data_IF_208357687746
#
_entry.id   IF_208357687746
#
_cell.length_a   1.000
_cell.length_b   1.000
_cell.length_c   1.000
_cell.angle_alpha   90.00
_cell.angle_beta   90.00
_cell.angle_gamma   90.00
#
_symmetry.space_group_name_H-M   'P 1'
#
loop_
_entity.id
_entity.type
_entity.pdbx_description
1 polymer ?
#
# COMPACT_ATOMS: atom_id res chain seq x y z
N UNK A 1 -7.27 -6.41 -12.82
CA UNK A 1 -6.84 -5.24 -11.97
C UNK A 1 -7.33 -5.82 -10.32
N UNK A 2 -5.85 -5.80 -9.88
CA UNK A 2 -6.39 -6.14 -7.83
C UNK A 2 -6.19 -4.78 -7.31
N UNK A 3 -6.76 -4.81 -6.38
CA UNK A 3 -7.03 -3.91 -5.08
C UNK A 3 -6.36 -4.54 -4.08
N UNK A 4 -5.33 -3.09 -2.66
CA UNK A 4 -4.99 -3.38 -1.80
C UNK A 4 -5.48 -2.47 -0.96
N UNK A 5 -6.47 -2.77 0.02
CA UNK A 5 -6.49 -1.99 1.25
C UNK A 5 -5.76 -1.89 1.76
N UNK A 6 -4.86 -0.83 2.66
CA UNK A 6 -4.24 -1.05 3.50
C UNK A 6 -4.81 0.44 4.55
N UNK A 7 -4.60 -0.23 5.62
CA UNK A 7 -4.70 0.30 7.05
C UNK A 7 -3.66 0.36 7.66
N UNK A 8 -3.03 1.49 8.18
CA UNK A 8 -1.85 1.80 8.64
C UNK A 8 -2.07 2.94 10.40
N UNK A 9 -1.25 2.18 11.19
CA UNK A 9 -1.43 3.18 12.31
C UNK A 9 0.31 3.12 12.52
N UNK A 10 0.10 4.73 12.78
CA UNK A 10 1.88 4.98 13.73
C UNK A 10 2.24 4.73 15.11
N UNK A 11 3.22 4.17 14.72
CA UNK A 11 3.93 3.34 15.82
C UNK A 11 3.86 4.57 17.34
N UNK A 12 4.15 5.94 16.47
CA UNK A 12 4.73 6.76 17.71
C UNK A 12 3.31 8.22 17.98
N UNK A 13 2.73 8.21 16.70
CA UNK A 13 1.58 8.84 16.91
C UNK A 13 0.06 8.00 16.90
N UNK A 14 -0.92 8.62 17.34
CA UNK A 14 -2.01 7.93 17.37
C UNK A 14 -3.09 8.16 16.63
N UNK A 15 -2.27 8.11 14.96
CA UNK A 15 -3.01 8.59 13.60
C UNK A 15 -3.08 6.94 13.32
N UNK A 16 -4.14 7.14 12.57
CA UNK A 16 -4.84 5.86 11.63
C UNK A 16 -3.98 7.00 10.04
N UNK A 17 -3.90 5.72 9.19
CA UNK A 17 -3.89 6.20 7.27
C UNK A 17 -4.59 5.13 6.75
N UNK A 18 -5.67 5.52 6.15
CA UNK A 18 -6.43 4.43 5.48
C UNK A 18 -6.14 4.62 3.65
N UNK A 19 -5.91 4.03 3.10
CA UNK A 19 -5.84 4.05 1.45
C UNK A 19 -5.80 2.68 0.50
N UNK A 20 -5.59 3.11 -0.49
CA UNK A 20 -6.24 1.80 -1.33
C UNK A 20 -4.78 1.62 -2.34
N UNK A 21 -3.93 1.08 -3.18
CA UNK A 21 -2.88 0.96 -3.80
C UNK A 21 -3.65 -0.54 -5.03
N UNK A 22 -3.81 -0.04 -5.88
CA UNK A 22 -4.01 -0.68 -7.47
C UNK A 22 -2.75 -1.59 -8.29
N UNK A 23 -3.40 -2.62 -8.44
CA UNK A 23 -2.50 -3.30 -9.84
C UNK A 23 -3.21 -3.64 -10.45
N UNK A 24 -2.22 -3.21 -11.95
CA UNK A 24 -2.91 -3.74 -13.24
C UNK A 24 -1.76 -4.50 -14.19
N UNK A 25 -2.69 -6.00 -14.25
CA UNK A 25 -1.39 -6.90 -14.85
C UNK A 25 -0.22 -7.82 -13.82
N UNK A 26 0.44 -8.11 -14.68
CA UNK A 26 1.72 -8.44 -13.46
C UNK A 26 2.36 -8.13 -12.56
N UNK A 27 3.53 -8.65 -12.01
CA UNK A 27 3.95 -7.89 -10.41
C UNK A 27 4.50 -6.53 -10.00
N UNK A 28 4.63 -5.20 -10.96
CA UNK A 28 5.01 -4.13 -11.17
C UNK A 28 4.55 -3.11 -11.65
N UNK A 29 3.04 -3.00 -11.86
CA UNK A 29 2.07 -2.28 -12.57
C UNK A 29 1.60 -1.23 -11.15
N UNK A 30 1.63 -1.45 -10.11
CA UNK A 30 1.19 -0.86 -9.21
C UNK A 30 0.67 1.07 -9.00
N UNK A 31 0.00 1.33 -8.47
CA UNK A 31 -0.51 2.90 -8.91
C UNK A 31 -1.76 3.30 -7.53
N UNK A 32 -0.92 4.42 -7.12
CA UNK A 32 -2.01 5.08 -6.50
C UNK A 32 -3.04 5.73 -7.20
N UNK A 33 -4.36 5.58 -7.10
CA UNK A 33 -5.84 6.87 -7.60
C UNK A 33 -5.93 8.03 -6.74
N UNK A 34 -5.15 8.91 -7.79
CA UNK A 34 -5.18 10.28 -7.45
C UNK A 34 -6.21 10.75 -7.07
N UNK A 35 -7.05 12.57 -7.35
CA UNK A 35 -7.57 13.11 -7.59
C UNK A 35 -7.99 12.69 -9.25
N UNK A 36 -9.43 13.04 -9.81
CA UNK A 36 -9.96 12.91 -11.09
C UNK A 36 -9.15 11.08 -11.44
N UNK A 37 -8.93 10.55 -10.98
CA UNK A 37 -8.78 8.91 -11.66
C UNK A 37 -7.36 9.46 -12.49
N UNK A 38 -6.28 9.82 -11.44
CA UNK A 38 -4.70 9.80 -12.17
C UNK A 38 -4.02 8.23 -11.53
N UNK A 39 -3.46 8.26 -12.21
CA UNK A 39 -2.67 6.74 -11.98
C UNK A 39 -0.93 7.89 -11.74
N UNK A 40 -0.90 7.65 -10.30
CA UNK A 40 0.38 7.83 -9.43
C UNK A 40 1.10 7.26 -9.59
N UNK A 41 2.41 6.79 -9.57
CA UNK A 41 3.00 6.07 -9.24
C UNK A 41 3.46 5.82 -8.05
N UNK A 42 3.48 4.92 -6.79
CA UNK A 42 3.51 5.17 -5.50
C UNK A 42 4.94 5.73 -4.58
N UNK A 43 5.79 5.56 -6.11
CA UNK A 43 7.10 6.46 -5.17
C UNK A 43 7.40 8.30 -5.72
N UNK A 44 5.88 8.59 -6.29
CA UNK A 44 6.01 9.62 -6.42
C UNK A 44 4.55 10.51 -5.94
N UNK A 45 4.22 9.44 -5.05
CA UNK A 45 2.86 10.03 -4.20
C UNK A 45 3.29 11.44 -3.35
N UNK A 46 2.66 12.44 -3.28
CA UNK A 46 3.33 13.69 -2.30
C UNK A 46 2.96 13.48 -0.70
N UNK A 47 2.46 12.61 -0.23
CA UNK A 47 2.13 12.12 1.00
C UNK A 47 3.62 11.24 1.18
N UNK A 48 3.78 11.68 2.03
CA UNK A 48 5.31 11.18 2.68
C UNK A 48 4.64 9.83 3.18
N UNK A 49 3.81 9.89 3.95
CA UNK A 49 3.42 8.95 4.85
C UNK A 49 3.10 7.41 4.02
N UNK A 50 1.91 7.93 3.34
CA UNK A 50 1.22 6.71 2.06
C UNK A 50 2.88 6.92 1.25
N UNK A 51 3.86 7.58 1.32
CA UNK A 51 4.91 7.11 0.25
C UNK A 51 5.97 5.80 0.81
N UNK A 52 6.27 5.99 1.71
CA UNK A 52 6.75 5.28 3.06
C UNK A 52 6.22 3.65 3.29
N UNK A 53 5.09 3.67 2.99
CA UNK A 53 4.05 2.59 3.37
C UNK A 53 4.13 1.97 2.26
N UNK A 54 3.67 2.20 0.91
CA UNK A 54 3.85 1.78 -0.41
C UNK A 54 5.62 1.41 -0.48
N UNK A 55 6.48 1.99 -0.75
CA UNK A 55 8.23 1.71 -0.18
C UNK A 55 8.50 0.29 0.24
N UNK A 56 7.96 0.25 1.42
CA UNK A 56 8.32 -0.49 2.36
C UNK A 56 6.89 -1.94 1.59
N UNK A 57 5.93 -1.72 1.50
CA UNK A 57 5.04 -3.23 0.60
C UNK A 57 5.31 -3.45 -0.84
N UNK A 58 6.36 -2.19 -1.38
CA UNK A 58 6.88 -2.77 -2.91
C UNK A 58 8.32 -3.65 -2.89
N UNK A 59 9.35 -3.56 -1.17
CA UNK A 59 10.24 -4.55 -1.54
C UNK A 59 10.06 -5.81 -2.25
N UNK A 60 10.94 -6.40 -2.76
CA UNK A 60 11.08 -7.83 -3.38
C UNK A 60 10.31 -9.02 -2.92
N UNK A 61 10.59 -9.17 -1.35
CA UNK A 61 10.26 -9.90 -0.71
C UNK A 61 8.53 -9.66 0.36
N UNK A 62 8.23 -8.72 -0.31
CA UNK A 62 6.53 -8.13 0.39
C UNK A 62 6.02 -9.15 -0.19
N UNK A 63 4.99 -9.92 1.31
CA UNK A 63 3.66 -10.57 0.70
C UNK A 63 2.83 -10.07 -0.20
N UNK A 64 2.68 -8.44 -0.64
CA UNK A 64 1.82 -7.83 -1.38
C UNK A 64 1.78 -8.69 -2.67
N UNK A 65 2.84 -9.43 -2.81
CA UNK A 65 3.00 -9.75 -4.40
C UNK A 65 2.19 -11.43 -4.35
N UNK A 66 2.10 -12.21 -3.24
CA UNK A 66 1.94 -13.22 -3.18
C UNK A 66 0.33 -13.71 -2.74
N UNK A 67 -0.04 -11.73 -2.36
CA UNK A 67 -1.53 -11.90 -1.65
C UNK A 67 -2.60 -12.49 -2.38
N UNK A 68 -3.30 -13.28 -1.99
CA UNK A 68 -4.84 -13.65 -2.48
C UNK A 68 -5.34 -13.03 -2.34
N UNK A 69 -6.83 -12.67 -3.25
CA UNK A 69 -7.84 -12.05 -3.35
C UNK A 69 -8.67 -12.76 -2.02
N UNK A 70 -8.89 -11.64 -0.90
CA UNK A 70 -9.87 -12.11 0.42
C UNK A 70 -8.74 -12.18 1.05
N UNK A 71 -7.46 -12.30 1.33
CA UNK A 71 -6.80 -12.79 2.21
C UNK A 71 -6.07 -11.08 2.49
N UNK A 72 -5.70 -10.95 3.93
CA UNK A 72 -4.78 -10.31 4.86
C UNK A 72 -3.26 -10.60 5.11
N UNK A 73 -2.50 -10.02 5.23
CA UNK A 73 -1.36 -9.79 5.67
C UNK A 73 -0.92 -8.29 6.67
N UNK A 74 -0.20 -8.76 7.62
CA UNK A 74 0.00 -7.33 8.84
C UNK A 74 1.57 -7.18 8.10
N UNK A 75 2.21 -6.15 7.73
CA UNK A 75 2.96 -5.46 7.83
C UNK A 75 3.45 -4.35 8.89
N UNK A 76 4.99 -4.08 8.82
CA UNK A 76 5.64 -3.06 9.52
C UNK A 76 6.70 -2.61 8.55
N UNK A 77 6.59 -1.47 8.86
CA UNK A 77 7.99 -0.36 8.70
C UNK A 77 8.12 0.70 9.95
N UNK A 78 9.56 1.14 9.80
CA UNK A 78 9.91 2.25 11.06
C UNK A 78 8.61 2.83 11.58
N UNK A 79 7.98 3.79 10.70
CA UNK A 79 6.83 4.19 12.00
C UNK A 79 5.55 3.73 11.29
N UNK A 80 5.16 2.73 10.59
CA UNK A 80 3.69 2.63 10.43
C UNK A 80 3.95 0.78 10.74
N UNK A 81 2.88 0.13 11.57
CA UNK A 81 2.28 -0.47 11.50
C UNK A 81 0.76 -0.98 11.04
N UNK A 82 0.58 -2.35 10.29
CA UNK A 82 -0.52 -2.13 9.87
C UNK A 82 -1.07 -3.51 8.79
N UNK A 83 -2.05 -3.41 8.49
CA UNK A 83 -2.81 -4.58 7.52
C UNK A 83 -2.44 -3.99 5.59
N UNK A 84 -2.70 -5.59 5.42
CA UNK A 84 -2.87 -4.77 3.63
C UNK A 84 -4.11 -6.08 3.57
N UNK A 85 -4.83 -5.47 2.63
CA UNK A 85 -6.42 -6.82 2.54
C UNK A 85 -6.19 -6.79 0.81
N UNK A 86 -5.95 -7.84 0.23
CA UNK A 86 -6.13 -7.95 -1.39
C UNK A 86 -7.58 -8.29 -1.59
N UNK A 87 -7.86 -7.58 -2.29
CA UNK A 87 -9.75 -7.37 -3.05
C UNK A 87 -9.49 -8.37 -4.62
#
# INVERSE_FOLDING_TARGET
MISYKINAKNVRKNTTIDFELKRDGPEENFYFEGKNNEKINPQEIPDTSRREICNNLMLANSPIFVLKPGKSCNFKTITYDGTITCE
#
